data_IF_239272727755
#
_entry.id   IF_239272727755
#
_cell.length_a   1.000
_cell.length_b   1.000
_cell.length_c   1.000
_cell.angle_alpha   90.00
_cell.angle_beta   90.00
_cell.angle_gamma   90.00
#
_symmetry.space_group_name_H-M   'P 1'
#
loop_
_entity.id
_entity.type
_entity.pdbx_description
1 polymer ?
#
# COMPACT_ATOMS: atom_id res chain seq x y z
N UNK A 1 6.12 12.43 0.08
CA UNK A 1 4.81 12.54 0.21
C UNK A 1 3.92 12.40 -0.76
N UNK A 2 4.05 14.38 -1.33
CA UNK A 2 3.47 14.87 -2.28
C UNK A 2 3.62 14.56 -3.71
N UNK A 3 4.82 13.93 -3.85
CA UNK A 3 4.96 13.60 -5.50
C UNK A 3 4.49 12.34 -5.99
N UNK A 4 4.48 11.14 -4.75
CA UNK A 4 4.13 9.84 -4.73
C UNK A 4 2.53 9.77 -4.64
N UNK A 5 2.05 11.23 -4.62
CA UNK A 5 0.10 11.15 -4.47
C UNK A 5 0.55 11.85 -5.73
N UNK A 6 1.00 12.86 -6.65
CA UNK A 6 1.09 13.10 -8.12
C UNK A 6 0.98 12.09 -8.74
N UNK A 7 1.79 11.14 -8.78
CA UNK A 7 2.29 9.88 -9.49
C UNK A 7 1.41 8.75 -9.76
N UNK A 8 1.13 8.58 -8.21
CA UNK A 8 -0.44 7.69 -8.15
C UNK A 8 -1.67 8.10 -9.39
N UNK A 9 -2.12 9.64 -9.01
CA UNK A 9 -2.81 10.23 -9.95
C UNK A 9 -2.92 9.88 -11.21
N UNK A 10 -1.58 10.36 -11.75
CA UNK A 10 -1.00 10.58 -12.84
C UNK A 10 -1.22 9.00 -13.82
N UNK A 11 -0.64 7.63 -12.97
CA UNK A 11 -0.95 6.13 -13.31
C UNK A 11 -2.47 6.44 -13.27
N UNK A 12 -3.48 6.20 -12.12
CA UNK A 12 -4.57 6.74 -12.23
C UNK A 12 -5.31 6.62 -13.73
N UNK A 13 -4.95 7.91 -14.20
CA UNK A 13 -5.67 8.41 -15.26
C UNK A 13 -4.76 7.95 -16.40
N UNK A 14 -3.48 7.72 -16.22
CA UNK A 14 -3.09 7.34 -18.03
C UNK A 14 -2.83 5.81 -18.06
N UNK A 15 -3.07 5.18 -16.80
CA UNK A 15 -2.52 3.76 -17.22
C UNK A 15 -2.74 2.91 -15.99
N UNK A 16 -4.40 2.52 -16.09
CA UNK A 16 -5.14 1.71 -15.42
C UNK A 16 -4.59 0.43 -14.91
N UNK A 17 -3.73 0.29 -15.77
CA UNK A 17 -3.36 -1.75 -15.96
C UNK A 17 -2.24 -1.52 -15.17
N UNK A 18 -1.62 -0.25 -14.82
CA UNK A 18 -0.36 -0.29 -13.99
C UNK A 18 -0.81 0.32 -12.37
N UNK A 19 -1.72 0.86 -12.14
CA UNK A 19 -2.70 1.71 -11.15
C UNK A 19 -3.28 0.16 -10.27
N UNK A 20 -3.50 -0.65 -11.20
CA UNK A 20 -3.94 -2.35 -10.52
C UNK A 20 -3.14 -3.41 -9.96
N UNK A 21 -1.49 -2.68 -10.24
CA UNK A 21 -0.68 -4.20 -9.95
C UNK A 21 0.23 -3.41 -8.98
N UNK A 22 -0.07 -1.90 -8.75
CA UNK A 22 0.91 -1.66 -7.58
C UNK A 22 0.26 -1.14 -6.17
N UNK A 23 0.91 -1.85 -5.10
CA UNK A 23 0.09 -2.15 -3.73
C UNK A 23 -0.85 -2.92 -3.89
N UNK A 24 -1.52 -3.32 -5.33
CA UNK A 24 -2.31 -4.50 -4.96
C UNK A 24 -2.08 -6.23 -4.63
N UNK A 25 -0.59 -6.39 -3.51
CA UNK A 25 -0.48 -7.78 -3.56
C UNK A 25 -0.13 -8.24 -1.90
N UNK A 26 0.22 -9.24 -1.67
CA UNK A 26 0.09 -9.60 -0.32
C UNK A 26 1.58 -9.97 0.09
N UNK A 27 2.45 -9.12 -0.50
CA UNK A 27 4.64 -9.62 -0.51
C UNK A 27 4.99 -9.08 0.49
N UNK A 28 4.37 -7.79 1.22
CA UNK A 28 4.89 -7.05 2.08
C UNK A 28 3.97 -6.42 3.26
N UNK A 29 3.54 -7.85 4.36
CA UNK A 29 2.97 -7.97 5.34
C UNK A 29 4.28 -7.41 6.45
N UNK A 30 3.65 -6.89 7.50
CA UNK A 30 4.38 -6.51 8.26
C UNK A 30 4.05 -7.86 9.10
N UNK A 31 5.56 -8.05 9.77
CA UNK A 31 5.55 -9.15 10.98
C UNK A 31 4.85 -10.62 10.96
N UNK A 32 4.59 -10.86 10.01
CA UNK A 32 3.79 -12.14 9.75
C UNK A 32 2.49 -11.72 9.86
N UNK A 33 1.88 -10.69 9.80
CA UNK A 33 0.20 -10.21 9.66
C UNK A 33 -0.28 -10.54 8.08
N UNK A 34 -0.89 -11.70 8.16
CA UNK A 34 -1.38 -12.00 6.61
C UNK A 34 -3.34 -12.07 6.43
N UNK A 35 -3.87 -11.28 7.40
CA UNK A 35 -4.99 -10.76 7.54
C UNK A 35 -5.85 -9.62 6.89
N UNK A 36 -5.01 -8.77 6.62
CA UNK A 36 -5.47 -7.31 5.91
C UNK A 36 -6.02 -7.31 4.82
N UNK A 37 -7.10 -7.10 4.55
CA UNK A 37 -8.36 -6.85 3.69
C UNK A 37 -8.68 -5.44 2.98
N UNK A 38 -8.17 -4.43 3.86
CA UNK A 38 -9.10 -3.22 3.74
C UNK A 38 -7.87 -2.13 3.88
N UNK A 39 -7.14 -1.22 3.28
CA UNK A 39 -6.71 0.00 3.81
C UNK A 39 -7.69 1.20 4.46
N UNK A 40 -6.88 1.80 5.29
CA UNK A 40 -7.42 2.90 6.28
C UNK A 40 -6.61 3.74 6.46
N UNK A 41 -6.83 4.83 7.05
CA UNK A 41 -5.86 6.12 7.63
C UNK A 41 -5.53 5.73 8.60
N UNK A 42 -6.25 5.49 9.37
CA UNK A 42 -5.38 5.24 10.89
C UNK A 42 -6.05 3.73 11.40
N UNK A 43 -5.46 3.72 12.93
CA UNK A 43 -5.72 2.39 13.52
C UNK A 43 -5.66 2.54 14.88
N UNK A 44 -7.05 2.27 15.60
CA UNK A 44 -7.03 2.80 16.94
C UNK A 44 -6.33 1.72 17.72
N UNK A 45 -5.67 0.66 17.52
CA UNK A 45 -4.96 -0.17 18.80
C UNK A 45 -6.03 -0.53 19.83
N UNK A 46 -7.42 0.10 19.54
CA UNK A 46 -8.32 -0.53 20.85
C UNK A 46 -9.52 -1.48 20.39
N UNK A 47 -9.48 -1.91 19.07
CA UNK A 47 -10.16 -2.85 18.45
C UNK A 47 -9.74 -3.92 17.46
N UNK A 48 -10.77 -4.89 17.06
CA UNK A 48 -10.16 -5.82 16.22
C UNK A 48 -9.74 -5.12 14.81
N UNK A 49 -8.65 -5.28 14.45
CA UNK A 49 -8.13 -4.20 13.15
C UNK A 49 -7.25 -5.24 12.64
N UNK A 50 -7.26 -6.31 12.75
CA UNK A 50 -6.41 -7.47 12.09
C UNK A 50 -6.88 -7.25 10.42
N UNK A 51 -7.79 -7.22 10.22
CA UNK A 51 -8.20 -6.88 8.78
C UNK A 51 -7.31 -5.51 8.01
N UNK A 52 -7.30 -4.49 9.02
CA UNK A 52 -6.44 -3.42 8.31
C UNK A 52 -5.22 -2.99 8.11
N UNK A 53 -5.14 -2.04 7.36
CA UNK A 53 -3.63 -1.80 7.04
C UNK A 53 -3.48 -0.67 6.65
N UNK A 54 -1.82 -0.22 7.02
CA UNK A 54 -1.48 0.95 6.22
C UNK A 54 -0.52 0.97 4.97
N UNK A 55 -0.40 -0.43 5.29
CA UNK A 55 0.77 -0.90 4.45
C UNK A 55 0.65 -1.33 2.74
N UNK A 56 1.11 -0.57 1.58
CA UNK A 56 1.16 -0.93 0.63
C UNK A 56 1.61 -2.40 0.19
N UNK A 57 0.47 -3.46 -0.86
CA UNK A 57 0.96 -4.65 -0.86
C UNK A 57 1.55 -5.45 0.54
N UNK A 58 0.34 -5.13 1.63
CA UNK A 58 0.46 -5.95 2.65
C UNK A 58 -0.87 -6.36 3.14
N UNK A 59 -1.50 -6.87 2.17
CA UNK A 59 -2.95 -7.50 2.04
C UNK A 59 -2.64 -8.72 2.27
N UNK A 60 -3.58 -9.75 3.05
CA UNK A 60 -3.94 -11.33 2.59
C UNK A 60 -3.65 -11.81 1.33
N UNK A 61 -4.27 -11.08 0.59
CA UNK A 61 -4.37 -11.52 -1.22
C UNK A 61 -4.28 -10.47 -1.92
N UNK A 62 -3.82 -11.19 -3.30
CA UNK A 62 -3.57 -9.94 -4.22
C UNK A 62 -5.07 -9.62 -4.48
N UNK A 63 -5.27 -8.16 -4.82
CA UNK A 63 -6.50 -8.16 -5.42
C UNK A 63 -6.75 -6.89 -6.13
N UNK A 64 -7.30 -6.80 -7.05
CA UNK A 64 -7.10 -5.65 -8.14
C UNK A 64 -8.40 -4.58 -7.57
N UNK A 65 -8.71 -4.55 -6.69
CA UNK A 65 -9.68 -3.25 -5.74
C UNK A 65 -9.03 -2.32 -5.24
N UNK A 66 -7.43 -3.11 -5.03
CA UNK A 66 -6.11 -2.41 -4.03
C UNK A 66 -5.64 -1.75 -4.85
N UNK A 67 -5.95 -1.11 -5.94
CA UNK A 67 -5.18 -0.38 -6.62
C UNK A 67 -4.05 0.96 -6.25
N UNK A 68 -3.25 1.44 -6.83
CA UNK A 68 -2.27 2.54 -6.08
C UNK A 68 -2.77 3.78 -5.79
N UNK A 69 -3.69 4.38 -6.94
CA UNK A 69 -4.73 5.34 -6.18
C UNK A 69 -5.16 5.30 -5.28
N UNK A 70 -6.03 4.28 -4.91
CA UNK A 70 -6.62 3.83 -3.65
C UNK A 70 -5.83 3.61 -2.36
N UNK A 71 -5.23 2.73 -2.62
CA UNK A 71 -4.07 2.89 -1.70
C UNK A 71 -3.67 4.93 -0.93
N UNK A 72 -2.98 5.21 -1.68
CA UNK A 72 -3.07 7.04 -1.50
C UNK A 72 -3.99 7.56 -1.46
N UNK A 73 -5.53 7.40 -1.62
CA UNK A 73 -6.51 7.79 -1.04
C UNK A 73 -6.67 7.07 -0.08
N UNK A 74 -7.09 5.94 0.38
CA UNK A 74 -7.77 5.37 1.38
C UNK A 74 -6.55 5.59 2.97
N UNK A 75 -5.72 5.33 2.62
CA UNK A 75 -4.19 5.71 3.77
C UNK A 75 -4.02 6.93 3.48
N UNK A 76 -4.22 8.13 3.38
CA UNK A 76 -3.66 9.63 3.07
C UNK A 76 -2.62 9.31 2.77
N UNK A 77 -2.07 9.09 1.86
CA UNK A 77 -0.42 9.63 1.47
C UNK A 77 -0.66 10.90 1.13
N UNK A 78 0.82 11.57 1.87
CA UNK A 78 0.37 13.10 1.32
C UNK A 78 0.32 13.59 2.61
N UNK A 79 -0.75 13.25 3.51
CA UNK A 79 -0.49 13.81 4.97
C UNK A 79 -0.57 13.03 6.11
N UNK A 80 -0.19 11.69 5.82
CA UNK A 80 0.20 10.51 6.88
C UNK A 80 0.60 9.04 6.28
N UNK A 81 1.33 8.32 6.89
CA UNK A 81 1.14 6.70 6.99
C UNK A 81 2.56 6.79 5.47
N UNK A 82 2.56 7.87 5.13
CA UNK A 82 4.27 7.75 4.53
C UNK A 82 5.74 8.18 5.03
N UNK A 83 7.07 7.99 5.22
CA UNK A 83 7.12 6.23 4.35
C UNK A 83 6.53 4.88 4.70
N UNK A 84 5.93 5.19 6.00
CA UNK A 84 6.18 3.92 6.72
C UNK A 84 4.64 3.18 7.07
N UNK A 85 4.48 2.45 6.73
CA UNK A 85 3.27 1.53 7.28
C UNK A 85 3.28 0.66 8.50
N UNK A 86 1.91 0.48 8.53
CA UNK A 86 1.80 -0.30 10.08
C UNK A 86 0.52 -1.57 9.35
N UNK A 87 0.54 -1.96 9.99
CA UNK A 87 -0.45 -2.78 9.87
C UNK A 87 -1.75 -3.06 11.61
N UNK A 88 -3.20 -3.05 11.56
CA UNK A 88 -3.76 -3.43 12.63
C UNK A 88 -3.35 -4.84 13.56
N UNK A 89 -3.31 -4.32 14.59
CA UNK A 89 -3.52 -5.71 15.43
C UNK A 89 -5.02 -6.13 16.03
N UNK A 90 -5.30 -7.24 16.97
CA UNK A 90 -6.22 -7.27 17.90
C UNK A 90 -6.19 -6.03 18.76
N UNK A 91 -6.48 -6.33 19.81
CA UNK A 91 -7.23 -5.48 20.80
C UNK A 91 -5.25 -4.65 21.48
N UNK A 92 -4.36 -4.92 20.64
CA UNK A 92 -2.96 -4.09 20.60
C UNK A 92 -2.83 -3.01 19.77
N UNK A 93 -1.76 -2.47 20.11
CA UNK A 93 -1.55 -1.14 19.20
C UNK A 93 -1.10 -1.29 17.97
N UNK A 94 -1.22 -0.75 16.75
CA UNK A 94 -0.79 -1.35 15.30
C UNK A 94 0.42 -1.73 15.09
N UNK A 95 1.41 -2.53 14.63
CA UNK A 95 2.56 -2.80 14.75
C UNK A 95 3.08 -2.24 13.14
N UNK A 96 4.03 -1.40 13.87
CA UNK A 96 4.77 -0.81 12.62
C UNK A 96 5.69 -1.33 11.52
N UNK A 97 5.64 -0.98 10.90
CA UNK A 97 6.39 -1.81 9.81
C UNK A 97 7.76 -1.12 9.80
N UNK A 98 9.24 -1.09 8.92
CA UNK A 98 10.47 -0.63 8.86
C UNK A 98 10.16 0.85 8.84
N UNK A 99 11.19 1.86 8.83
CA UNK A 99 10.71 3.62 8.59
C UNK A 99 10.35 3.35 7.59
N UNK A 100 10.58 2.54 6.16
CA UNK A 100 10.57 3.14 4.91
C UNK A 100 9.30 1.73 4.23
N UNK A 101 8.55 1.09 5.05
CA UNK A 101 7.94 -0.16 4.30
C UNK A 101 7.22 0.18 3.50
N UNK A 102 6.30 1.39 3.23
CA UNK A 102 5.53 1.71 2.48
C UNK A 102 6.39 2.05 0.79
N UNK A 103 7.12 2.91 1.18
CA UNK A 103 8.07 3.78 0.04
C UNK A 103 9.02 2.36 -0.82
N UNK A 104 9.48 1.48 0.12
CA UNK A 104 9.84 -0.07 0.10
C UNK A 104 8.95 -0.60 -0.63
N UNK A 105 7.67 -1.18 -0.16
CA UNK A 105 7.12 -1.86 -0.77
C UNK A 105 6.34 -1.01 -2.32
N UNK A 106 6.20 -0.46 -2.81
CA UNK A 106 5.89 0.37 -4.03
C UNK A 106 6.94 0.56 -4.91
N UNK A 107 8.26 0.29 -4.20
CA UNK A 107 9.09 0.77 -5.30
C UNK A 107 9.13 -0.76 -5.81
N UNK A 108 9.35 -1.83 -4.66
CA UNK A 108 8.81 -3.25 -5.40
C UNK A 108 8.20 -3.55 -6.15
N UNK A 109 7.09 -3.25 -6.08
CA UNK A 109 5.70 -3.39 -6.97
C UNK A 109 6.19 -3.42 -8.51
N UNK A 110 6.54 -1.56 -8.67
CA UNK A 110 7.00 -0.85 -10.15
C UNK A 110 8.43 -2.03 -10.49
N UNK A 111 8.99 -2.48 -9.62
CA UNK A 111 10.69 -3.34 -10.04
C UNK A 111 10.47 -4.54 -10.65
N UNK A 112 9.02 -4.95 -9.91
CA UNK A 112 8.90 -6.38 -9.82
C UNK A 112 7.88 -7.04 -10.28
N UNK A 113 6.48 -6.12 -10.35
CA UNK A 113 4.91 -6.53 -10.69
C UNK A 113 4.84 -5.88 -12.34
N UNK A 114 5.57 -4.73 -12.82
CA UNK A 114 5.67 -4.42 -14.13
C UNK A 114 6.78 -5.25 -15.37
N UNK A 115 6.00 -5.16 -16.68
CA UNK A 115 6.80 -5.62 -17.47
C UNK A 115 7.75 -4.60 -17.71
N UNK A 116 8.80 -5.16 -18.70
CA UNK A 116 10.09 -4.14 -19.05
C UNK A 116 9.46 -2.80 -19.77
N UNK A 117 8.07 -2.98 -20.73
CA UNK A 117 7.37 -1.95 -21.08
C UNK A 117 6.69 -1.31 -20.32
N UNK A 118 6.08 -1.74 -19.03
CA UNK A 118 5.58 -1.01 -18.02
C UNK A 118 6.31 -0.27 -17.16
N UNK A 119 7.44 -1.02 -17.03
CA UNK A 119 8.58 0.36 -16.21
C UNK A 119 9.35 1.02 -16.92
N UNK A 120 9.33 1.17 -18.21
CA UNK A 120 9.79 2.23 -19.12
C UNK A 120 8.49 3.21 -19.09
N UNK A 121 7.34 3.28 -18.97
CA UNK A 121 6.37 3.80 -18.61
C UNK A 121 6.29 4.60 -17.36
N UNK A 122 6.77 4.29 -16.21
CA UNK A 122 6.91 4.85 -14.76
C UNK A 122 8.23 5.39 -14.43
N UNK A 123 9.27 4.50 -15.25
CA UNK A 123 10.49 5.34 -15.04
C UNK A 123 11.14 7.03 -15.07
#
# INVERSE_FOLDING_TARGET
GKDIVQFAKAVEISHPTIDGKVCSGSRSQIGGVATATTYVSELSGSSDETTKTTQCSGLKSSTQDKKFSKFVEDVKIGEKNWPRGKVGQNTKAPKEGNPNSNAEAVAKDLVQELTPEEKTIVA
#
